data_IF_611480272130
#
_entry.id   IF_611480272130
#
_cell.length_a   1.000
_cell.length_b   1.000
_cell.length_c   1.000
_cell.angle_alpha   90.00
_cell.angle_beta   90.00
_cell.angle_gamma   90.00
#
_symmetry.space_group_name_H-M   'P 1'
#
loop_
_entity.id
_entity.type
_entity.pdbx_description
1 polymer ?
#
# COMPACT_ATOMS: atom_id res chain seq x y z
N UNK A 1 -10.10 4.73 14.31
CA UNK A 1 -8.95 4.94 15.08
C UNK A 1 -7.77 4.41 16.19
N UNK A 2 -8.06 5.97 16.37
CA UNK A 2 -7.02 5.95 17.86
C UNK A 2 -7.88 5.47 18.84
N UNK A 3 -9.13 5.43 18.98
CA UNK A 3 -10.19 4.68 19.91
C UNK A 3 -9.98 3.33 19.67
N UNK A 4 -9.28 2.36 18.69
CA UNK A 4 -9.38 1.26 17.97
C UNK A 4 -7.36 0.73 18.50
N UNK A 5 -7.14 1.72 19.38
CA UNK A 5 -5.38 1.93 19.62
C UNK A 5 -4.12 1.62 18.01
N UNK A 6 -5.37 2.29 17.42
CA UNK A 6 -4.38 2.58 15.95
C UNK A 6 -3.76 3.87 15.63
N UNK A 7 -2.46 3.78 15.38
CA UNK A 7 -1.67 5.27 15.95
C UNK A 7 -1.15 5.52 14.50
N UNK A 8 -0.61 4.73 13.68
CA UNK A 8 -0.09 5.03 12.54
C UNK A 8 -0.88 3.51 11.21
N UNK A 9 -0.68 4.08 10.07
CA UNK A 9 -1.37 3.56 8.99
C UNK A 9 -0.89 1.98 8.46
N UNK A 10 0.00 1.63 9.53
CA UNK A 10 1.54 0.50 9.47
C UNK A 10 0.30 -0.48 10.38
N UNK A 11 -0.15 -0.22 11.49
CA UNK A 11 -0.91 -1.21 12.63
C UNK A 11 -1.94 -1.48 12.09
N UNK A 12 -2.28 -0.88 10.70
CA UNK A 12 -4.00 -1.42 10.37
C UNK A 12 -4.29 -2.89 10.38
N UNK A 13 -4.94 -3.58 10.85
CA UNK A 13 -5.87 -5.00 10.88
C UNK A 13 -6.15 -4.99 9.24
N UNK A 14 -6.43 -6.24 8.76
CA UNK A 14 -7.25 -6.15 7.47
C UNK A 14 -8.32 -5.66 7.26
N UNK A 15 -9.43 -5.44 8.28
CA UNK A 15 -10.67 -4.81 8.28
C UNK A 15 -10.31 -3.43 8.34
N UNK A 16 -9.29 -2.78 8.70
CA UNK A 16 -8.75 -1.53 8.44
C UNK A 16 -8.57 -0.83 7.16
N UNK A 17 -7.55 -1.98 6.52
CA UNK A 17 -7.36 -2.02 5.05
C UNK A 17 -8.20 -1.96 4.43
N UNK A 18 -9.20 -2.90 4.34
CA UNK A 18 -10.90 -2.83 3.23
C UNK A 18 -11.51 -1.43 4.10
N UNK A 19 -11.25 -0.88 4.80
CA UNK A 19 -11.89 0.31 4.92
C UNK A 19 -11.52 1.61 4.26
N UNK A 20 -9.82 1.56 4.85
CA UNK A 20 -9.24 2.89 4.74
C UNK A 20 -8.75 3.08 3.46
N UNK A 21 -8.42 2.17 2.35
CA UNK A 21 -7.47 1.92 1.38
C UNK A 21 -7.84 1.21 0.42
N UNK A 22 -9.27 1.64 -0.10
CA UNK A 22 -9.97 1.70 -1.35
C UNK A 22 -9.31 1.60 -2.42
N UNK A 23 -9.26 1.06 -3.13
CA UNK A 23 -8.50 1.54 -5.00
C UNK A 23 -9.07 0.91 -5.96
N UNK A 24 -9.18 2.14 -6.87
CA UNK A 24 -9.95 1.86 -8.32
C UNK A 24 -9.51 0.51 -8.50
N UNK A 25 -10.09 0.30 -9.93
CA UNK A 25 -9.95 -1.26 -11.10
C UNK A 25 -8.48 -0.61 -11.51
N UNK A 26 -7.93 0.73 -12.03
CA UNK A 26 -6.56 0.70 -12.45
C UNK A 26 -5.23 0.21 -11.29
N UNK A 27 -5.79 1.06 -10.07
CA UNK A 27 -4.69 0.95 -9.46
C UNK A 27 -4.59 -1.06 -8.76
N UNK A 28 -5.42 -1.62 -8.80
CA UNK A 28 -5.95 -3.13 -8.95
C UNK A 28 -5.12 -3.57 -9.71
N UNK A 29 -4.98 -3.90 -11.41
CA UNK A 29 -4.28 -3.81 -11.82
C UNK A 29 -2.66 -3.78 -11.55
N UNK A 30 -2.31 -2.43 -11.63
CA UNK A 30 -1.11 -2.30 -11.31
C UNK A 30 -0.11 -3.23 -10.14
N UNK A 31 -1.46 -3.29 -8.98
CA UNK A 31 -0.72 -3.73 -7.89
C UNK A 31 -0.61 -5.52 -8.11
N UNK A 32 -1.40 -6.08 -9.04
CA UNK A 32 -1.39 -7.44 -9.21
C UNK A 32 -0.70 -7.74 -10.10
N UNK A 33 0.20 -6.44 -11.48
CA UNK A 33 1.14 -6.83 -12.14
C UNK A 33 2.06 -6.74 -11.34
N UNK A 34 2.25 -6.21 -10.53
CA UNK A 34 3.52 -5.89 -9.59
C UNK A 34 3.80 -6.73 -9.07
N UNK A 35 2.87 -7.39 -8.11
CA UNK A 35 2.64 -8.62 -7.27
C UNK A 35 3.47 -9.84 -8.09
N UNK A 36 2.94 -10.44 -9.46
CA UNK A 36 3.13 -11.57 -10.32
C UNK A 36 4.81 -11.16 -10.59
N UNK A 37 5.44 -10.05 -11.23
CA UNK A 37 6.42 -9.57 -11.96
C UNK A 37 7.84 -9.62 -10.85
N UNK A 38 7.47 -8.86 -9.82
CA UNK A 38 8.22 -9.18 -8.64
C UNK A 38 8.27 -10.18 -7.52
N UNK A 39 7.17 -11.74 -7.98
CA UNK A 39 7.08 -12.37 -6.64
C UNK A 39 6.42 -12.52 -5.56
N UNK A 40 5.69 -10.95 -5.33
CA UNK A 40 5.43 -10.53 -4.00
C UNK A 40 4.25 -11.45 -3.39
N UNK A 41 3.97 -11.96 -1.84
CA UNK A 41 3.57 -12.24 -1.26
C UNK A 41 2.02 -11.49 -1.03
N UNK A 42 1.31 -12.36 -0.35
CA UNK A 42 -0.42 -11.70 0.16
C UNK A 42 0.17 -10.33 1.31
N UNK A 43 0.89 -10.66 2.09
CA UNK A 43 1.30 -9.87 3.07
C UNK A 43 2.19 -8.60 2.38
N UNK A 44 2.96 -8.94 1.22
CA UNK A 44 3.45 -7.63 0.64
C UNK A 44 2.62 -7.21 -0.26
N UNK A 45 1.56 -7.15 -0.59
CA UNK A 45 0.32 -6.64 -1.20
C UNK A 45 -0.51 -5.61 0.34
N UNK A 46 -1.12 -6.10 1.31
CA UNK A 46 -1.48 -5.53 2.24
C UNK A 46 -0.32 -4.40 2.58
N UNK A 47 0.80 -4.70 2.59
CA UNK A 47 2.14 -3.81 3.38
C UNK A 47 1.66 -2.60 1.92
N UNK A 48 1.83 -3.09 0.95
CA UNK A 48 1.81 -2.45 -0.55
C UNK A 48 0.79 -0.79 0.18
N UNK A 49 -0.41 -1.47 -0.11
CA UNK A 49 -1.81 -0.61 0.42
C UNK A 49 -1.03 0.20 1.12
N UNK A 50 -0.72 -0.09 2.95
CA UNK A 50 -0.93 0.57 4.05
C UNK A 50 0.37 2.24 3.29
N UNK A 51 0.88 1.73 2.88
CA UNK A 51 2.46 2.25 2.37
C UNK A 51 1.38 3.33 1.39
N UNK A 52 1.02 3.07 0.12
CA UNK A 52 0.01 3.74 -0.75
C UNK A 52 -0.77 4.92 0.21
N UNK A 53 -1.80 4.28 1.40
CA UNK A 53 -2.34 5.43 2.02
C UNK A 53 -1.40 6.26 3.15
N UNK A 54 -0.33 5.95 3.30
CA UNK A 54 0.67 6.88 4.09
C UNK A 54 1.57 8.05 2.97
N UNK A 55 1.73 7.03 1.85
CA UNK A 55 1.43 8.73 0.63
C UNK A 55 0.62 9.19 0.13
N UNK A 56 -0.71 8.81 0.10
CA UNK A 56 -1.47 9.30 0.49
C UNK A 56 -2.08 10.47 1.12
N UNK A 57 -2.39 10.06 2.08
CA UNK A 57 -2.33 10.75 3.67
C UNK A 57 -1.30 12.02 3.65
N UNK A 58 0.17 11.83 2.92
CA UNK A 58 0.77 13.28 3.37
C UNK A 58 0.72 14.19 1.87
N UNK A 59 0.31 13.07 0.69
CA UNK A 59 -0.20 14.22 -0.42
C UNK A 59 -1.34 15.23 -0.27
N UNK A 60 -2.18 14.62 0.62
CA UNK A 60 -3.51 15.33 1.27
C UNK A 60 -4.20 14.93 0.42
N UNK A 61 -4.27 14.03 -0.43
CA UNK A 61 -5.27 13.21 -1.03
C UNK A 61 -6.07 12.38 -0.69
N UNK A 62 -7.61 12.73 -0.44
CA UNK A 62 -8.89 11.65 -0.28
C UNK A 62 -8.72 9.94 -0.38
N UNK A 63 -8.24 10.17 -1.65
CA UNK A 63 -7.94 8.33 -2.25
C UNK A 63 -6.83 7.76 -2.70
N UNK A 64 -6.61 6.59 -2.30
CA UNK A 64 -5.09 5.91 -2.87
C UNK A 64 -5.46 6.18 -4.81
N UNK A 65 -4.15 6.98 -5.62
CA UNK A 65 -4.27 7.21 -6.43
C UNK A 65 -3.35 5.91 -6.87
N UNK A 66 -3.09 6.09 -8.80
CA UNK A 66 -2.20 5.27 -9.65
C UNK A 66 -0.62 5.49 -8.96
N UNK A 67 -0.31 6.67 -8.75
CA UNK A 67 0.82 7.84 -8.39
C UNK A 67 1.27 7.02 -6.62
N UNK A 68 0.49 6.90 -6.13
CA UNK A 68 0.65 6.17 -4.91
C UNK A 68 0.72 4.83 -4.55
N UNK A 69 -0.05 4.30 -5.55
CA UNK A 69 0.37 2.58 -5.74
C UNK A 69 1.72 2.63 -6.62
N UNK A 70 2.30 3.13 -7.29
CA UNK A 70 3.42 3.13 -7.79
C UNK A 70 5.03 3.48 -7.25
N UNK A 71 4.52 4.28 -6.49
CA UNK A 71 5.61 4.75 -5.55
C UNK A 71 6.00 3.29 -4.15
N UNK A 72 4.94 3.36 -4.16
CA UNK A 72 4.93 2.22 -2.40
C UNK A 72 5.76 0.73 -3.61
N UNK A 73 4.95 0.33 -4.55
CA UNK A 73 5.46 -0.58 -5.23
C UNK A 73 7.39 -0.73 -5.56
N UNK A 74 7.35 0.84 -5.70
CA UNK A 74 9.17 1.47 -5.81
C UNK A 74 9.98 0.62 -4.73
N UNK A 75 9.33 1.65 -3.31
CA UNK A 75 10.39 1.30 -2.34
C UNK A 75 9.96 -0.32 -1.98
N UNK A 76 9.37 -1.14 -2.03
CA UNK A 76 9.40 -2.66 -2.36
C UNK A 76 10.69 -3.02 -2.95
N UNK A 77 10.52 -2.45 -4.27
CA UNK A 77 11.49 -3.06 -5.23
C UNK A 77 12.98 -2.60 -5.09
N UNK A 78 13.13 -1.42 -4.33
CA UNK A 78 14.21 -0.58 -4.03
C UNK A 78 14.90 -1.27 -2.44
N UNK A 79 13.86 -1.75 -1.57
CA UNK A 79 14.34 -2.47 -0.41
C UNK A 79 15.17 -3.98 -0.43
N UNK A 80 14.87 -4.74 -2.06
CA UNK A 80 15.39 -5.53 -2.09
C UNK A 80 16.72 -5.86 -2.72
N UNK A 81 16.87 -4.80 -3.66
CA UNK A 81 18.20 -4.44 -4.37
C UNK A 81 18.99 -4.20 -3.21
N UNK A 82 19.11 -3.72 -2.40
CA UNK A 82 19.76 -2.75 -1.43
C UNK A 82 20.25 -4.08 -0.17
N UNK A 83 19.51 -5.11 -0.14
CA UNK A 83 19.63 -5.77 1.33
C UNK A 83 19.62 -7.52 0.58
N UNK A 84 20.09 -7.44 -0.76
CA UNK A 84 20.69 -8.80 -1.28
C UNK A 84 22.25 -8.64 -1.28
#
# INVERSE_FOLDING_TARGET
LRAEGVFANAQMSPRHIRRFCPIDRECEQMLERAMTRLGLSARAYDRILKVSRTIADLDGAEGIGAAHVAEAVGYRSLDRTYWT
#
